data_IF_228441037119
#
_entry.id   IF_228441037119
#
_cell.length_a   1.000
_cell.length_b   1.000
_cell.length_c   1.000
_cell.angle_alpha   90.00
_cell.angle_beta   90.00
_cell.angle_gamma   90.00
#
_symmetry.space_group_name_H-M   'P 1'
#
loop_
_entity.id
_entity.type
_entity.pdbx_description
1 polymer ?
#
# COMPACT_ATOMS: atom_id res chain seq x y z
N UNK A 1 -16.45 -3.16 10.19
CA UNK A 1 -17.14 -2.72 8.88
C UNK A 1 -16.23 -1.27 7.90
N UNK A 2 -16.12 -0.19 8.72
CA UNK A 2 -15.31 0.71 8.01
C UNK A 2 -14.19 0.54 7.56
N UNK A 3 -13.21 -0.14 7.77
CA UNK A 3 -11.81 -0.33 7.61
C UNK A 3 -11.80 -0.62 5.89
N UNK A 4 -12.57 -1.31 5.32
CA UNK A 4 -12.58 -2.49 4.39
C UNK A 4 -13.08 -1.55 3.08
N UNK A 5 -14.00 0.08 3.49
CA UNK A 5 -14.23 0.85 2.12
C UNK A 5 -13.23 1.82 1.74
N UNK A 6 -12.04 2.03 3.15
CA UNK A 6 -10.76 2.96 2.76
C UNK A 6 -10.05 1.92 1.77
N UNK A 7 -9.81 0.63 1.90
CA UNK A 7 -8.35 -0.20 0.98
C UNK A 7 -9.19 0.19 -0.26
N UNK A 8 -10.58 -0.45 -1.09
CA UNK A 8 -11.20 -0.59 -2.03
C UNK A 8 -10.28 0.47 -3.32
N UNK A 9 -10.19 1.78 -2.58
CA UNK A 9 -9.66 2.74 -3.38
C UNK A 9 -8.33 2.78 -3.36
N UNK A 10 -7.71 2.10 -2.55
CA UNK A 10 -6.18 2.15 -3.00
C UNK A 10 -5.78 0.80 -4.30
N UNK A 11 -6.97 0.18 -4.44
CA UNK A 11 -6.34 -0.81 -5.33
C UNK A 11 -6.35 -0.49 -7.03
N UNK A 12 -6.76 0.65 -7.27
CA UNK A 12 -6.96 1.50 -8.50
C UNK A 12 -5.63 2.46 -8.57
N UNK A 13 -4.63 2.56 -7.50
CA UNK A 13 -3.52 3.34 -7.13
C UNK A 13 -1.74 2.08 -7.79
N UNK A 14 -2.10 1.10 -7.96
CA UNK A 14 -0.82 0.25 -8.10
C UNK A 14 0.13 0.10 -6.44
N UNK A 15 -0.78 -0.02 -5.19
CA UNK A 15 0.06 -0.17 -4.47
C UNK A 15 0.09 -1.90 -3.61
N UNK A 16 0.89 -1.84 -3.38
CA UNK A 16 1.78 -3.05 -2.68
C UNK A 16 1.58 -3.13 -1.47
N UNK A 17 1.11 -4.74 -0.76
CA UNK A 17 1.02 -4.94 0.25
C UNK A 17 2.21 -6.11 0.89
N UNK A 18 2.79 -5.52 1.85
CA UNK A 18 4.38 -6.51 2.55
C UNK A 18 3.10 -8.21 2.70
N UNK A 19 3.43 -9.32 1.95
CA UNK A 19 2.96 -10.73 2.32
C UNK A 19 4.15 -11.18 3.38
N UNK A 20 5.29 -10.50 3.87
CA UNK A 20 6.16 -11.50 4.66
C UNK A 20 5.81 -11.39 6.08
N UNK A 21 6.02 -12.38 6.95
CA UNK A 21 6.01 -12.33 8.29
C UNK A 21 7.43 -11.51 8.84
N UNK A 22 7.98 -11.04 8.46
CA UNK A 22 8.83 -10.41 8.74
C UNK A 22 9.53 -8.98 8.39
N UNK A 23 8.98 -7.94 8.96
CA UNK A 23 8.49 -6.39 8.69
C UNK A 23 9.78 -5.79 8.36
N UNK A 24 11.22 -6.02 8.42
CA UNK A 24 12.59 -5.69 8.34
C UNK A 24 12.59 -6.18 7.03
N UNK A 25 12.61 -6.95 6.25
CA UNK A 25 12.78 -7.11 5.31
C UNK A 25 12.22 -6.20 3.94
N UNK A 26 13.53 -5.44 3.32
CA UNK A 26 13.90 -4.17 2.68
C UNK A 26 13.58 -4.69 1.06
N UNK A 27 13.80 -5.83 0.31
CA UNK A 27 13.63 -6.51 -1.08
C UNK A 27 12.24 -6.06 -1.43
N UNK A 28 11.89 -5.90 -2.56
CA UNK A 28 10.93 -5.63 -3.62
C UNK A 28 10.12 -6.82 -4.39
N UNK A 29 10.02 -7.95 -4.07
CA UNK A 29 10.09 -9.29 -4.74
C UNK A 29 9.06 -10.53 -3.98
N UNK A 30 8.34 -10.95 -4.84
CA UNK A 30 7.09 -11.60 -4.67
C UNK A 30 7.14 -12.36 -3.70
N UNK A 31 7.95 -13.21 -2.71
CA UNK A 31 7.87 -13.46 -1.46
C UNK A 31 8.20 -12.38 -0.12
N UNK A 32 8.05 -11.41 -0.66
CA UNK A 32 7.67 -10.09 0.29
C UNK A 32 6.40 -8.80 -0.36
N UNK A 33 6.41 -8.88 -1.65
CA UNK A 33 5.78 -8.02 -1.62
C UNK A 33 4.43 -8.33 -3.17
N UNK A 34 3.29 -8.59 -2.70
CA UNK A 34 2.28 -8.78 -3.60
C UNK A 34 1.25 -6.90 -3.80
N UNK A 35 0.47 -7.37 -5.44
CA UNK A 35 -0.36 -5.96 -5.48
C UNK A 35 -1.66 -6.30 -4.40
N UNK A 36 -1.71 -5.11 -3.58
CA UNK A 36 -2.82 -4.95 -2.54
C UNK A 36 -4.11 -5.53 -3.14
N UNK A 37 -4.69 -5.18 -4.77
CA UNK A 37 -5.70 -5.67 -4.82
C UNK A 37 -5.75 -8.06 -5.06
N UNK A 38 -4.48 -7.98 -4.74
CA UNK A 38 -4.28 -9.51 -4.54
C UNK A 38 -4.60 -10.28 -3.58
N UNK A 39 -5.53 -9.09 -2.47
CA UNK A 39 -5.44 -9.78 -0.82
C UNK A 39 -7.45 -9.40 -0.72
N UNK A 40 -7.74 -10.53 -0.09
CA UNK A 40 -8.85 -10.27 0.21
C UNK A 40 -8.96 -9.97 1.70
N UNK A 41 -10.16 -8.99 1.86
CA UNK A 41 -9.88 -8.41 3.28
C UNK A 41 -9.75 -9.06 4.64
N UNK A 42 -10.19 -10.21 4.44
CA UNK A 42 -10.14 -11.48 5.55
C UNK A 42 -8.35 -11.71 5.63
N UNK A 43 -7.77 -12.24 4.61
CA UNK A 43 -6.27 -12.24 4.52
C UNK A 43 -5.45 -10.77 4.80
N UNK A 44 -5.97 -9.49 4.77
CA UNK A 44 -5.63 -8.41 5.17
C UNK A 44 -5.74 -7.92 6.88
N UNK A 45 -6.90 -8.49 7.00
CA UNK A 45 -7.24 -8.77 8.81
C UNK A 45 -6.27 -9.48 9.20
N UNK A 46 -5.77 -10.18 8.84
CA UNK A 46 -4.99 -11.82 9.50
C UNK A 46 -3.23 -11.22 9.73
N UNK A 47 -3.39 -9.91 9.06
CA UNK A 47 -1.69 -9.47 9.07
C UNK A 47 -1.21 -9.35 10.18
N UNK A 48 -0.37 -9.31 10.94
CA UNK A 48 0.17 -8.82 12.30
C UNK A 48 0.76 -7.33 11.70
N UNK A 49 1.17 -7.19 11.18
CA UNK A 49 1.10 -5.37 10.61
C UNK A 49 1.07 -5.11 9.03
N UNK A 50 0.78 -3.89 8.90
CA UNK A 50 0.51 -3.39 7.28
C UNK A 50 1.49 -2.43 7.25
N UNK A 51 2.37 -2.86 5.95
CA UNK A 51 3.64 -2.40 5.21
C UNK A 51 3.49 -2.28 4.08
N UNK A 52 3.10 -0.91 3.74
CA UNK A 52 2.62 -0.46 2.13
C UNK A 52 3.59 -0.02 1.14
N UNK A 53 3.61 -0.41 -0.16
CA UNK A 53 4.38 -0.11 -1.14
C UNK A 53 4.20 0.67 -2.46
N UNK A 54 4.98 1.84 -2.97
CA UNK A 54 4.33 2.31 -4.41
C UNK A 54 5.25 2.19 -5.17
N UNK A 55 5.27 1.74 -6.00
CA UNK A 55 6.80 1.78 -7.15
C UNK A 55 6.45 3.49 -7.55
N UNK A 56 7.95 4.01 -8.07
CA UNK A 56 8.13 5.04 -8.95
C UNK A 56 8.98 4.83 -9.93
N UNK A 57 8.29 4.71 -11.19
CA UNK A 57 9.49 4.56 -12.42
C UNK A 57 10.53 5.76 -12.56
N UNK A 58 11.65 5.28 -12.68
CA UNK A 58 12.98 6.58 -12.66
C UNK A 58 12.96 7.17 -13.67
N UNK A 59 12.23 6.87 -14.95
CA UNK A 59 11.91 8.12 -15.48
C UNK A 59 10.97 9.11 -15.06
N UNK A 60 10.36 9.17 -13.87
CA UNK A 60 9.56 10.32 -12.86
C UNK A 60 10.27 10.91 -11.62
N UNK A 61 11.77 10.59 -12.23
CA UNK A 61 12.70 10.98 -10.58
C UNK A 61 12.02 12.55 -10.70
N UNK A 62 12.19 13.61 -11.62
CA UNK A 62 12.03 14.61 -11.43
C UNK A 62 10.53 14.92 -10.64
N UNK A 63 9.62 13.92 -10.59
CA UNK A 63 8.46 14.37 -10.18
C UNK A 63 8.17 13.39 -8.83
N UNK A 64 9.59 13.13 -7.91
CA UNK A 64 9.30 12.58 -7.04
C UNK A 64 8.53 13.54 -5.64
N UNK A 65 8.75 15.46 -5.56
CA UNK A 65 8.05 15.83 -4.54
C UNK A 65 6.63 15.50 -5.00
N UNK A 66 6.25 15.73 -6.24
CA UNK A 66 4.88 15.33 -6.01
C UNK A 66 4.16 14.22 -6.06
N UNK A 67 4.96 13.32 -6.39
CA UNK A 67 4.80 11.56 -6.16
C UNK A 67 4.59 11.27 -4.61
N UNK A 68 5.90 11.72 -4.12
CA UNK A 68 5.60 11.04 -2.72
C UNK A 68 4.53 12.37 -1.80
N UNK A 69 3.97 13.56 -1.97
CA UNK A 69 3.28 14.62 -1.25
C UNK A 69 1.57 13.88 -2.15
N UNK A 70 1.74 13.44 -3.05
CA UNK A 70 0.38 12.97 -3.56
C UNK A 70 -0.07 11.74 -2.70
N UNK A 71 0.85 10.47 -3.05
CA UNK A 71 0.76 8.89 -2.35
C UNK A 71 0.64 9.11 -0.90
N UNK A 72 1.26 10.09 -0.33
CA UNK A 72 1.09 10.33 1.12
C UNK A 72 -0.22 11.10 1.59
N UNK A 73 -0.80 11.72 0.60
CA UNK A 73 -1.86 12.54 1.00
C UNK A 73 -2.75 11.68 0.49
N UNK A 74 -2.99 10.47 -0.28
CA UNK A 74 -4.19 9.40 -0.16
C UNK A 74 -4.07 8.39 0.83
N UNK A 75 -3.05 7.98 1.52
CA UNK A 75 -2.90 7.34 2.61
C UNK A 75 -3.65 8.40 3.58
N UNK A 76 -3.41 8.98 4.04
CA UNK A 76 -4.01 10.10 5.02
C UNK A 76 -5.48 10.36 5.19
N UNK A 77 -5.93 10.40 3.53
CA UNK A 77 -7.58 10.36 3.17
C UNK A 77 -8.38 9.01 3.48
N UNK A 78 -7.94 7.95 3.21
CA UNK A 78 -7.92 6.53 3.69
C UNK A 78 -8.04 6.06 5.15
N UNK A 79 -6.80 6.61 5.83
CA UNK A 79 -6.98 6.85 7.08
C UNK A 79 -8.41 7.57 7.79
N UNK A 80 -8.30 8.95 7.89
CA UNK A 80 -9.18 9.61 8.31
C UNK A 80 -10.51 9.55 7.63
N UNK A 81 -11.02 8.43 6.40
CA UNK A 81 -11.90 8.21 5.95
C UNK A 81 -12.59 6.85 7.05
N UNK A 82 -12.11 6.62 7.69
CA UNK A 82 -11.99 5.14 8.47
C UNK A 82 -12.42 5.46 9.77
N UNK A 83 -12.12 6.53 10.41
CA UNK A 83 -12.47 7.16 11.35
C UNK A 83 -13.65 7.50 11.84
#
# INVERSE_FOLDING_TARGET
MQKVEGMRLMEEDEWFLCCNTNEWQHHFREDNYKPLSSFSSEEMHALPFIKLAKKIPLQEWDSLEYFFTTSFKKILQHIASTA
#
